data_IF_848687218728
#
_entry.id   IF_848687218728
#
_cell.length_a   1.000
_cell.length_b   1.000
_cell.length_c   1.000
_cell.angle_alpha   90.00
_cell.angle_beta   90.00
_cell.angle_gamma   90.00
#
_symmetry.space_group_name_H-M   'P 1'
#
loop_
_entity.id
_entity.type
_entity.pdbx_description
1 polymer ?
#
# COMPACT_ATOMS: atom_id res chain seq x y z
N UNK A 1 -26.91 5.50 5.80
CA UNK A 1 -27.85 4.53 6.24
C UNK A 1 -27.93 5.33 7.33
N UNK A 2 -29.26 5.18 7.96
CA UNK A 2 -29.57 5.31 9.11
C UNK A 2 -30.35 4.21 9.91
N UNK A 3 -30.38 3.97 11.25
CA UNK A 3 -31.02 3.11 11.97
C UNK A 3 -31.73 4.35 13.37
N UNK A 4 -32.39 3.77 14.15
CA UNK A 4 -32.93 4.70 14.97
C UNK A 4 -32.32 5.23 16.01
N UNK A 5 -31.11 4.24 16.16
CA UNK A 5 -29.77 5.21 17.05
C UNK A 5 -28.88 5.44 16.31
N UNK A 6 -28.45 5.43 14.89
CA UNK A 6 -27.37 5.22 14.32
C UNK A 6 -27.26 5.95 13.19
N UNK A 7 -26.48 6.70 12.06
CA UNK A 7 -26.30 6.82 11.11
C UNK A 7 -24.89 6.64 10.80
N UNK A 8 -25.17 5.96 9.49
CA UNK A 8 -23.59 5.31 8.64
C UNK A 8 -23.09 6.55 7.79
N UNK A 9 -22.53 7.40 7.33
CA UNK A 9 -21.93 8.44 6.77
C UNK A 9 -20.80 7.70 5.32
N UNK A 10 -21.13 7.50 4.04
CA UNK A 10 -19.78 7.49 3.45
C UNK A 10 -19.06 8.20 2.57
N UNK A 11 -18.43 8.83 1.62
CA UNK A 11 -17.72 9.73 1.77
C UNK A 11 -16.73 9.43 0.00
N UNK A 12 -17.34 9.70 -0.38
CA UNK A 12 -16.47 9.39 -2.07
C UNK A 12 -16.40 7.34 -2.16
N UNK A 13 -17.51 7.22 -2.46
CA UNK A 13 -17.93 5.67 -1.74
C UNK A 13 -17.76 5.12 -3.96
N UNK A 14 -16.61 4.27 -4.16
CA UNK A 14 -16.52 3.91 -5.86
C UNK A 14 -18.25 3.09 -6.01
N UNK A 15 -18.27 2.08 -5.16
CA UNK A 15 -19.01 1.19 -5.09
C UNK A 15 -19.80 0.77 -3.78
N UNK A 16 -20.98 0.95 -3.90
CA UNK A 16 -22.20 0.75 -2.41
C UNK A 16 -23.19 -0.39 -3.18
N UNK A 17 -23.51 -1.63 -2.48
CA UNK A 17 -24.09 -3.35 -3.11
C UNK A 17 -24.78 -2.84 -1.11
N UNK A 18 -25.86 -3.81 -1.65
CA UNK A 18 -26.26 -3.95 -0.65
C UNK A 18 -26.63 -5.56 -0.74
N UNK A 19 -26.25 -6.31 0.23
CA UNK A 19 -25.65 -7.96 -0.14
C UNK A 19 -26.89 -8.63 1.00
N UNK A 20 -27.35 -9.78 0.63
CA UNK A 20 -27.39 -10.51 1.55
C UNK A 20 -26.61 -11.19 2.57
N UNK A 21 -27.26 -11.73 3.86
CA UNK A 21 -26.14 -12.26 4.34
C UNK A 21 -25.35 -13.47 3.86
N UNK A 22 -24.19 -13.88 3.80
CA UNK A 22 -24.17 -14.90 3.38
C UNK A 22 -23.76 -14.76 1.74
N UNK A 23 -23.72 -13.54 1.06
CA UNK A 23 -23.20 -13.28 -0.13
C UNK A 23 -21.82 -12.33 -0.40
N UNK A 24 -21.44 -12.29 0.67
CA UNK A 24 -20.12 -11.34 0.77
C UNK A 24 -19.11 -12.05 0.33
N UNK A 25 -19.03 -13.23 0.29
CA UNK A 25 -17.94 -13.79 -0.53
C UNK A 25 -18.00 -13.49 -2.31
N UNK A 26 -19.36 -13.48 -2.71
CA UNK A 26 -19.48 -12.73 -3.97
C UNK A 26 -19.06 -11.33 -4.13
N UNK A 27 -19.19 -10.83 -3.05
CA UNK A 27 -18.38 -8.98 -3.66
C UNK A 27 -16.49 -8.99 -2.97
N UNK A 28 -16.53 -9.72 -2.18
CA UNK A 28 -15.06 -9.91 -1.94
C UNK A 28 -13.95 -11.04 -2.39
N UNK A 29 -14.74 -12.31 -2.61
CA UNK A 29 -13.78 -13.59 -3.49
C UNK A 29 -13.12 -13.26 -4.01
N UNK A 30 -12.97 -11.80 -4.84
CA UNK A 30 -11.39 -11.81 -5.67
C UNK A 30 -10.84 -11.48 -5.13
N UNK A 31 -10.87 -10.90 -3.94
CA UNK A 31 -9.85 -10.14 -2.90
C UNK A 31 -8.10 -11.49 -2.85
N UNK A 32 -7.44 -11.02 -2.96
CA UNK A 32 -6.39 -11.88 -2.27
C UNK A 32 -6.04 -11.87 -0.53
N UNK A 33 -5.13 -12.19 0.10
CA UNK A 33 -5.31 -12.74 1.35
C UNK A 33 -5.16 -10.75 1.96
N UNK A 34 -6.00 -10.74 3.06
CA UNK A 34 -6.26 -9.61 3.04
C UNK A 34 -5.10 -9.52 5.07
N UNK A 35 -3.98 -8.32 4.78
CA UNK A 35 -3.39 -8.32 5.71
C UNK A 35 -3.81 -8.15 6.92
N UNK A 36 -4.96 -8.04 7.53
CA UNK A 36 -5.63 -8.03 8.62
C UNK A 36 -6.60 -9.33 9.19
N UNK A 37 -6.86 -9.86 8.39
CA UNK A 37 -7.63 -10.91 8.23
C UNK A 37 -6.99 -12.19 9.04
N UNK A 38 -8.24 -13.15 9.45
CA UNK A 38 -8.00 -14.16 10.28
C UNK A 38 -7.11 -15.34 9.32
N UNK A 39 -6.97 -15.45 8.06
CA UNK A 39 -7.04 -15.88 7.33
C UNK A 39 -5.53 -15.76 6.51
N UNK A 40 -4.87 -15.15 7.31
CA UNK A 40 -3.88 -14.40 5.94
C UNK A 40 -2.79 -15.53 5.94
N UNK A 41 -1.99 -15.80 4.62
CA UNK A 41 -1.88 -16.45 4.21
C UNK A 41 -0.15 -15.66 2.80
N UNK A 42 0.68 -15.58 3.72
CA UNK A 42 1.98 -15.03 3.50
C UNK A 42 2.29 -15.64 2.03
N UNK A 43 2.42 -17.26 1.82
CA UNK A 43 2.98 -17.61 1.01
C UNK A 43 1.83 -17.57 -0.69
N UNK A 44 0.47 -17.39 -0.36
CA UNK A 44 -0.35 -16.71 -1.52
C UNK A 44 -0.24 -15.40 -1.83
N UNK A 45 -0.09 -14.52 -0.84
CA UNK A 45 0.15 -13.03 -1.39
C UNK A 45 1.64 -13.03 -1.92
N UNK A 46 2.70 -13.82 -1.88
CA UNK A 46 4.00 -13.68 -2.24
C UNK A 46 3.88 -14.37 -3.85
N UNK A 47 2.95 -15.40 -4.04
CA UNK A 47 2.66 -15.74 -5.40
C UNK A 47 2.02 -15.21 -6.16
N UNK A 48 1.03 -14.28 -5.71
CA UNK A 48 0.46 -13.48 -6.23
C UNK A 48 1.18 -12.36 -6.77
N UNK A 49 2.06 -11.89 -5.94
CA UNK A 49 2.96 -10.26 -5.90
C UNK A 49 3.91 -10.66 -7.11
N UNK A 50 4.49 -12.26 -7.20
CA UNK A 50 5.68 -13.00 -8.41
C UNK A 50 4.41 -12.83 -9.58
N UNK A 51 3.15 -13.36 -9.43
CA UNK A 51 2.65 -13.29 -10.67
C UNK A 51 2.26 -11.77 -11.71
N UNK A 52 2.39 -10.90 -10.69
CA UNK A 52 2.66 -8.85 -11.42
C UNK A 52 3.73 -9.17 -12.16
N UNK A 53 4.63 -10.03 -12.22
CA UNK A 53 6.41 -10.01 -13.33
C UNK A 53 6.44 -8.99 -13.66
N UNK A 54 6.04 -7.97 -14.78
CA UNK A 54 6.48 -6.78 -14.97
C UNK A 54 5.84 -5.50 -14.94
N UNK A 55 4.69 -5.48 -14.05
CA UNK A 55 3.67 -4.55 -13.76
C UNK A 55 4.65 -3.77 -12.18
N UNK A 56 4.91 -2.38 -12.43
CA UNK A 56 5.47 -1.66 -11.28
C UNK A 56 5.07 -2.30 -10.01
N UNK A 57 6.12 -2.38 -9.52
CA UNK A 57 6.06 -2.81 -7.76
C UNK A 57 5.24 -2.00 -7.30
N UNK A 58 5.02 -1.12 -6.92
CA UNK A 58 4.03 0.29 -6.66
C UNK A 58 2.75 0.27 -7.50
N UNK A 59 1.94 -0.66 -8.49
CA UNK A 59 1.07 -0.47 -8.75
C UNK A 59 0.57 -2.08 -8.44
N UNK A 60 1.24 -3.01 -8.20
CA UNK A 60 1.18 -4.15 -7.81
C UNK A 60 1.06 -4.10 -6.38
N UNK A 61 1.44 -3.53 -5.54
CA UNK A 61 1.34 -3.20 -4.46
C UNK A 61 0.00 -3.20 -3.70
N UNK A 62 -0.91 -1.98 -4.72
CA UNK A 62 -2.20 -1.26 -4.56
C UNK A 62 -3.39 -2.33 -4.97
N UNK A 63 -3.04 -3.38 -6.14
CA UNK A 63 -3.80 -4.38 -6.34
C UNK A 63 -4.48 -5.20 -5.06
N UNK A 64 -5.81 -5.18 -5.31
CA UNK A 64 -6.20 -5.66 -3.64
C UNK A 64 -6.36 -7.45 -4.11
N UNK A 65 -6.01 -7.75 -5.31
CA UNK A 65 -5.99 -8.79 -5.32
C UNK A 65 -4.66 -10.11 -5.27
N UNK A 66 -3.55 -8.94 -5.11
CA UNK A 66 -2.57 -9.60 -4.55
C UNK A 66 -2.08 -9.75 -3.27
N UNK A 67 -2.89 -8.71 -2.65
CA UNK A 67 -3.27 -8.82 -1.17
C UNK A 67 -3.82 -7.57 -0.42
N UNK A 68 -5.14 -7.49 0.21
CA UNK A 68 -5.76 -6.70 0.55
C UNK A 68 -5.15 -6.39 1.40
N UNK A 69 -5.65 -4.70 2.11
CA UNK A 69 -5.74 -3.79 3.03
C UNK A 69 -4.60 -2.65 2.49
N UNK A 70 -3.48 -3.19 1.71
CA UNK A 70 -2.76 -1.94 1.66
C UNK A 70 -3.16 -0.83 0.76
N UNK A 71 -2.93 0.46 1.17
CA UNK A 71 -2.95 1.69 0.69
C UNK A 71 -1.93 2.33 0.13
N UNK A 72 -2.27 3.32 -0.44
CA UNK A 72 -1.19 4.63 -0.82
C UNK A 72 -0.22 4.92 0.03
N UNK A 73 -0.13 5.13 1.51
CA UNK A 73 0.59 5.69 1.95
C UNK A 73 1.67 4.15 2.48
N UNK A 74 1.10 2.87 2.66
CA UNK A 74 1.77 1.86 2.94
C UNK A 74 3.02 1.77 1.28
N UNK A 75 2.10 1.68 0.69
CA UNK A 75 2.75 1.91 -0.65
C UNK A 75 4.23 2.25 -0.99
N UNK A 76 3.98 3.70 -0.67
CA UNK A 76 5.54 4.27 -1.25
C UNK A 76 6.49 4.53 0.32
N UNK A 77 5.99 3.87 1.74
CA UNK A 77 6.63 3.67 2.80
C UNK A 77 7.41 2.30 2.46
N UNK A 78 6.78 1.60 2.16
CA UNK A 78 7.25 -0.02 2.11
C UNK A 78 8.33 0.20 0.82
N UNK A 79 8.25 0.94 -0.11
CA UNK A 79 9.02 0.89 -1.60
C UNK A 79 10.33 1.49 -1.02
N UNK A 80 10.17 2.20 0.27
CA UNK A 80 11.34 3.47 0.75
C UNK A 80 11.57 2.40 1.33
N UNK A 81 11.18 1.63 2.33
CA UNK A 81 12.17 0.50 3.26
C UNK A 81 12.76 -0.59 2.51
N UNK A 82 12.24 -0.70 1.78
CA UNK A 82 12.87 -1.77 1.06
C UNK A 82 14.40 -1.12 -0.27
N UNK A 83 14.28 -0.18 -0.46
CA UNK A 83 15.24 0.78 -1.30
C UNK A 83 14.44 0.50 -2.62
N UNK A 84 13.28 0.31 -3.13
CA UNK A 84 12.92 0.42 -4.19
C UNK A 84 12.37 1.07 -4.93
N UNK A 85 12.10 1.78 -6.14
CA UNK A 85 11.56 2.89 -6.51
C UNK A 85 10.03 2.39 -7.16
N UNK A 86 8.71 2.78 -6.88
CA UNK A 86 7.55 2.76 -7.13
C UNK A 86 7.70 2.30 -8.38
N UNK A 87 8.43 2.29 -9.69
CA UNK A 87 7.99 2.66 -10.60
C UNK A 87 9.24 1.00 -11.40
N UNK A 88 9.31 0.66 -10.79
CA UNK A 88 10.61 -0.60 -10.73
C UNK A 88 9.51 -1.76 -11.45
N UNK A 89 9.68 -2.85 -12.21
CA UNK A 89 9.36 -4.11 -12.45
C UNK A 89 9.03 -4.64 -10.74
N UNK A 90 8.20 -5.67 -11.01
CA UNK A 90 7.94 -6.34 -9.60
C UNK A 90 9.37 -7.82 -10.09
N UNK A 91 9.74 -7.83 -11.00
CA UNK A 91 10.70 -9.10 -10.97
C UNK A 91 11.93 -8.85 -10.77
N UNK A 92 12.11 -7.15 -10.69
CA UNK A 92 13.36 -6.64 -10.04
C UNK A 92 13.13 -6.01 -9.21
N UNK A 93 12.55 -6.21 -8.18
CA UNK A 93 11.96 -5.49 -6.76
C UNK A 93 12.80 -6.45 -5.82
N UNK A 94 13.70 -7.17 -6.32
CA UNK A 94 14.25 -8.19 -5.08
C UNK A 94 13.61 -9.06 -4.13
N UNK A 95 13.88 -9.13 -2.79
CA UNK A 95 13.20 -10.09 -1.97
C UNK A 95 11.73 -10.10 -1.98
N UNK A 96 10.79 -10.47 -3.12
CA UNK A 96 9.40 -10.07 -2.43
C UNK A 96 8.77 -10.75 -1.26
N UNK A 97 9.08 -12.02 -0.49
CA UNK A 97 8.68 -12.54 0.44
C UNK A 97 8.96 -11.33 1.55
N UNK A 98 9.85 -10.71 1.40
CA UNK A 98 10.48 -9.62 2.70
C UNK A 98 9.31 -8.36 2.58
N UNK A 99 9.02 -7.88 0.90
CA UNK A 99 8.04 -6.97 0.62
C UNK A 99 7.02 -7.46 1.53
N UNK A 100 6.07 -8.64 1.51
CA UNK A 100 4.57 -9.13 1.56
C UNK A 100 4.96 -8.95 3.35
N UNK A 101 6.33 -9.83 3.83
CA UNK A 101 6.14 -9.46 5.60
C UNK A 101 6.39 -8.28 6.16
N UNK A 102 7.16 -7.28 5.20
CA UNK A 102 7.31 -5.56 5.37
C UNK A 102 5.94 -5.38 5.72
N UNK A 103 4.75 -5.48 4.18
CA UNK A 103 3.69 -5.17 4.60
C UNK A 103 2.98 -5.85 5.67
N UNK A 104 2.75 -6.67 6.08
CA UNK A 104 2.05 -7.94 6.86
C UNK A 104 2.17 -6.59 8.41
N UNK A 105 3.81 -7.07 8.73
CA UNK A 105 4.29 -5.78 9.53
C UNK A 105 3.59 -4.69 9.97
N UNK A 106 4.21 -4.08 8.77
CA UNK A 106 3.82 -2.70 9.11
C UNK A 106 1.84 -2.28 9.59
N UNK A 107 1.00 -2.81 8.50
CA UNK A 107 -0.07 -2.33 8.70
C UNK A 107 -0.56 -3.31 10.20
N UNK A 108 -0.07 -4.23 10.31
CA UNK A 108 -0.52 -4.90 11.83
C UNK A 108 -0.45 -4.30 12.85
N UNK A 109 1.02 -3.36 13.03
CA UNK A 109 1.91 -2.17 13.76
C UNK A 109 0.62 -0.94 14.13
N UNK A 110 -0.18 -0.69 13.02
CA UNK A 110 -0.80 -0.11 12.64
C UNK A 110 -1.96 -0.04 13.08
N UNK A 111 -2.46 -1.44 13.12
CA UNK A 111 -4.27 -1.41 13.00
C UNK A 111 -5.07 -0.74 13.93
N UNK A 112 -4.49 -0.79 15.44
CA UNK A 112 -5.10 0.00 16.14
C UNK A 112 -4.57 1.64 16.89
N UNK A 113 -3.91 1.99 15.74
CA UNK A 113 -3.62 3.59 15.54
C UNK A 113 -4.27 4.14 14.92
N UNK A 114 -5.10 5.52 15.22
CA UNK A 114 -5.28 6.55 14.82
C UNK A 114 -4.90 7.34 13.61
N UNK A 115 -3.37 7.48 13.47
CA UNK A 115 -2.58 8.29 12.68
C UNK A 115 -1.64 7.14 12.35
N UNK A 116 -1.37 6.42 11.02
CA UNK A 116 -0.52 5.68 10.44
C UNK A 116 1.00 6.19 10.64
N UNK A 117 1.76 4.78 11.68
CA UNK A 117 3.16 5.66 11.57
C UNK A 117 4.10 4.92 11.47
N UNK A 118 5.02 4.68 9.97
CA UNK A 118 5.76 3.74 9.58
C UNK A 118 6.97 4.22 10.07
N UNK A 119 7.84 4.90 10.81
CA UNK A 119 8.86 5.73 11.24
C UNK A 119 8.86 5.21 12.69
N UNK A 120 8.19 4.66 13.73
CA UNK A 120 7.52 4.37 14.95
C UNK A 120 8.13 5.53 15.70
N UNK A 121 8.13 7.00 15.27
CA UNK A 121 8.26 8.39 15.70
C UNK A 121 6.56 8.90 15.65
N UNK A 122 5.89 8.97 16.53
CA UNK A 122 4.73 9.61 16.87
C UNK A 122 4.25 10.98 16.76
N UNK A 123 5.32 11.94 16.58
CA UNK A 123 4.91 13.33 16.74
C UNK A 123 4.92 13.84 15.34
N UNK A 124 3.86 15.17 15.56
CA UNK A 124 3.49 15.45 14.28
C UNK A 124 4.24 15.88 13.13
N UNK A 125 4.09 15.15 12.05
CA UNK A 125 5.12 15.58 11.00
C UNK A 125 6.54 14.29 10.97
N UNK A 126 6.21 13.11 11.75
CA UNK A 126 7.70 12.71 11.86
C UNK A 126 6.75 11.45 11.50
N UNK A 127 5.48 10.70 11.42
CA UNK A 127 5.04 9.81 11.08
C UNK A 127 5.88 8.90 9.80
N UNK A 128 6.13 9.08 8.49
CA UNK A 128 5.83 8.97 7.44
C UNK A 128 7.92 9.35 7.23
N UNK A 129 8.09 8.40 6.19
CA UNK A 129 9.25 8.25 5.69
C UNK A 129 9.55 9.46 4.41
N UNK A 130 8.84 8.99 3.51
CA UNK A 130 8.53 9.52 2.53
C UNK A 130 7.21 10.07 2.16
N UNK A 131 6.27 9.43 2.65
CA UNK A 131 4.76 10.12 2.11
C UNK A 131 4.37 11.38 2.37
N UNK A 132 3.91 12.29 1.76
CA UNK A 132 3.68 13.59 1.98
C UNK A 132 4.73 14.60 2.12
N UNK A 133 5.93 13.89 2.05
CA UNK A 133 7.44 14.96 2.04
C UNK A 133 7.96 15.32 0.65
N UNK A 134 6.92 15.77 -0.15
CA UNK A 134 8.11 16.42 -1.32
C UNK A 134 8.58 17.32 -0.86
N UNK A 135 9.73 17.79 -1.43
CA UNK A 135 10.86 18.91 -1.29
C UNK A 135 11.54 18.57 0.91
N UNK A 136 11.13 18.24 1.18
CA UNK A 136 11.56 17.75 2.32
C UNK A 136 12.85 16.96 2.46
N UNK A 137 13.64 16.86 3.45
CA UNK A 137 15.28 16.24 3.17
C UNK A 137 14.62 14.44 3.59
N UNK A 138 15.36 13.96 2.91
CA UNK A 138 14.92 12.34 3.43
C UNK A 138 15.48 12.17 4.53
N UNK A 139 14.49 11.62 5.42
CA UNK A 139 15.30 11.06 6.79
C UNK A 139 16.47 10.17 7.07
N UNK A 140 16.86 9.58 5.92
CA UNK A 140 18.09 8.37 5.92
C UNK A 140 19.40 9.05 5.48
N UNK A 141 18.99 9.65 4.44
CA UNK A 141 20.27 10.48 3.41
C UNK A 141 20.64 11.99 3.48
N UNK A 142 19.28 12.50 3.57
CA UNK A 142 19.27 14.11 3.39
C UNK A 142 18.75 14.43 1.50
N UNK A 143 18.79 13.78 0.94
CA UNK A 143 18.28 14.02 -0.41
C UNK A 143 16.87 14.43 -0.41
N UNK A 144 16.69 15.73 -1.07
CA UNK A 144 15.19 15.72 -1.46
C UNK A 144 14.31 14.62 -2.02
N UNK A 145 13.04 14.62 -1.46
CA UNK A 145 11.99 14.00 -1.81
C UNK A 145 11.19 14.24 -2.70
N UNK A 146 11.11 13.23 -3.77
CA UNK A 146 10.47 13.72 -5.43
C UNK A 146 9.13 13.25 -5.02
N UNK A 147 8.37 13.83 -5.87
CA UNK A 147 6.71 13.31 -5.48
C UNK A 147 6.57 13.13 -7.26
N UNK A 148 5.25 12.09 -7.84
CA UNK A 148 5.42 11.72 -9.47
C UNK A 148 4.05 11.13 -9.00
N UNK A 149 3.23 10.27 -10.54
CA UNK A 149 2.23 10.00 -10.45
C UNK A 149 2.57 8.18 -11.04
N UNK A 150 1.50 7.28 -10.24
CA UNK A 150 1.80 5.51 -10.84
C UNK A 150 0.46 5.19 -10.67
N UNK A 151 -0.03 4.73 -11.67
CA UNK A 151 -1.40 3.99 -11.66
C UNK A 151 -1.41 2.77 -12.77
N UNK A 152 -2.46 2.25 -13.22
CA UNK A 152 -2.64 1.27 -14.75
C UNK A 152 -3.09 2.08 -14.91
N UNK A 153 -3.94 3.27 -15.41
CA UNK A 153 -4.32 4.18 -15.78
C UNK A 153 -4.51 5.67 -15.74
N UNK A 154 -4.94 6.65 -16.39
CA UNK A 154 -5.07 8.09 -15.47
C UNK A 154 -5.91 8.53 -14.28
N UNK A 155 -7.40 7.87 -14.43
CA UNK A 155 -8.12 7.90 -13.44
C UNK A 155 -7.72 7.19 -12.71
N UNK A 156 -6.97 6.09 -12.37
CA UNK A 156 -6.90 5.55 -10.92
C UNK A 156 -5.02 5.88 -10.54
N UNK A 157 -4.46 7.10 -11.31
CA UNK A 157 -3.39 7.58 -11.12
C UNK A 157 -3.15 7.88 -9.39
N UNK A 158 -2.13 7.82 -8.51
CA UNK A 158 -1.84 8.25 -6.88
C UNK A 158 -0.70 8.73 -7.15
N UNK A 159 0.11 9.68 -6.15
CA UNK A 159 0.97 10.40 -5.70
C UNK A 159 1.99 9.40 -5.28
N UNK A 160 2.97 8.81 -5.95
CA UNK A 160 4.04 8.35 -5.22
C UNK A 160 5.14 9.37 -4.47
N UNK A 161 5.75 8.80 -3.69
CA UNK A 161 6.82 9.92 -3.54
C UNK A 161 8.00 8.95 -2.99
N UNK A 162 9.31 9.31 -3.27
CA UNK A 162 10.69 8.70 -2.74
C UNK A 162 11.60 9.34 -3.04
N UNK A 163 12.64 8.50 -2.45
CA UNK A 163 14.27 9.52 -2.39
C UNK A 163 14.63 8.73 -3.74
N UNK A 164 15.09 9.82 -4.73
CA UNK A 164 16.18 9.69 -5.75
C UNK A 164 17.21 8.70 -4.99
N UNK A 165 18.12 8.98 -4.44
CA UNK A 165 19.38 8.43 -3.88
C UNK A 165 19.09 7.31 -3.24
N UNK A 166 17.68 6.93 -2.78
CA UNK A 166 17.16 5.81 -1.45
C UNK A 166 16.87 4.78 -2.74
N UNK A 167 16.32 4.88 -3.40
CA UNK A 167 15.58 4.58 -4.32
C UNK A 167 15.51 4.56 -5.72
N UNK A 168 17.07 4.45 -6.31
CA UNK A 168 16.96 4.48 -7.67
C UNK A 168 16.18 3.81 -8.44
N UNK A 169 15.87 4.39 -9.67
CA UNK A 169 15.06 3.52 -10.69
C UNK A 169 15.85 2.25 -11.46
N UNK A 170 15.58 1.53 -11.64
CA UNK A 170 15.93 0.40 -12.25
C UNK A 170 14.70 0.20 -13.28
N UNK A 171 15.20 0.19 -14.82
CA UNK A 171 14.35 0.30 -15.72
C UNK A 171 14.33 -1.23 -16.11
N UNK A 172 13.44 -1.85 -16.83
CA UNK A 172 12.99 -3.33 -17.13
C UNK A 172 13.70 -2.58 -18.90
#
# INVERSE_FOLDING_TARGET
MATEDSVAVGFSLGITEILELGQEQEAVGHLGPDLLGTDWDSSVAARNLRAADSVPIGIALLDQRVMAGLGNVYRNEICFLRGIHPKTPTHLAGNLDAIVDLSFRTINVNKSRRIRVTTGDTRPGRQTWVYGRRGKPCRRCGTRIREDTLGPDQLTERNIFFCPACQPFTPG
#
